data_IF_750573061165
#
_entry.id   IF_750573061165
#
_cell.length_a   1.000
_cell.length_b   1.000
_cell.length_c   1.000
_cell.angle_alpha   90.00
_cell.angle_beta   90.00
_cell.angle_gamma   90.00
#
_symmetry.space_group_name_H-M   'P 1'
#
loop_
_entity.id
_entity.type
_entity.pdbx_description
1 polymer ?
#
# COMPACT_ATOMS: atom_id res chain seq x y z
N UNK A 1 7.35 22.95 1.01
CA UNK A 1 7.16 21.41 1.82
C UNK A 1 6.99 21.95 3.07
N UNK A 2 5.77 21.12 4.11
CA UNK A 2 5.74 21.20 4.99
C UNK A 2 7.17 19.87 5.58
N UNK A 3 7.85 19.80 6.32
CA UNK A 3 8.89 19.31 7.18
C UNK A 3 8.15 17.97 7.81
N UNK A 4 8.07 17.05 7.22
CA UNK A 4 7.39 16.04 7.60
C UNK A 4 7.82 15.74 9.63
N UNK A 5 7.53 15.54 10.45
CA UNK A 5 8.13 15.20 11.52
C UNK A 5 8.50 13.74 11.55
N UNK A 6 8.86 13.28 12.63
CA UNK A 6 9.50 12.06 12.60
C UNK A 6 8.61 10.96 12.83
N UNK A 7 7.50 10.96 13.48
CA UNK A 7 6.25 10.07 13.72
C UNK A 7 5.40 9.77 12.38
N UNK A 8 5.62 11.44 11.34
CA UNK A 8 5.11 11.22 10.10
C UNK A 8 5.58 10.33 9.32
N UNK A 9 7.29 10.60 8.95
CA UNK A 9 8.13 9.80 8.39
C UNK A 9 7.66 8.28 8.82
N UNK A 10 8.22 8.12 10.01
CA UNK A 10 8.20 6.35 10.21
C UNK A 10 6.63 5.67 9.55
N UNK A 11 5.04 6.42 9.96
CA UNK A 11 4.68 5.87 9.29
C UNK A 11 4.22 5.31 8.09
N UNK A 12 4.60 7.00 7.38
CA UNK A 12 4.61 6.57 5.30
C UNK A 12 5.36 5.53 5.11
N UNK A 13 6.67 5.57 5.98
CA UNK A 13 7.82 4.31 5.98
C UNK A 13 7.21 3.20 5.82
N UNK A 14 6.29 3.00 6.54
CA UNK A 14 5.41 1.76 7.20
C UNK A 14 4.53 1.85 6.50
N UNK A 15 3.80 2.31 5.84
CA UNK A 15 3.23 1.86 4.37
C UNK A 15 3.66 1.82 3.31
N UNK A 16 4.52 2.46 2.88
CA UNK A 16 6.19 1.81 2.00
C UNK A 16 5.97 -0.03 1.96
N UNK A 17 6.49 -0.14 3.37
CA UNK A 17 6.72 -1.05 3.62
C UNK A 17 5.78 -2.88 3.67
N UNK A 18 4.15 -2.39 3.75
CA UNK A 18 3.28 -2.89 3.98
C UNK A 18 3.19 -2.90 2.33
N UNK A 19 3.13 -2.09 1.54
CA UNK A 19 2.99 -2.38 0.43
C UNK A 19 4.28 -3.45 -0.36
N UNK A 20 5.33 -2.90 0.47
CA UNK A 20 6.27 -4.19 -0.78
C UNK A 20 6.61 -5.53 -0.37
N UNK A 21 5.87 -5.27 0.89
CA UNK A 21 5.70 -6.94 1.23
C UNK A 21 4.06 -7.50 0.59
N UNK A 22 2.93 -6.88 0.34
CA UNK A 22 1.95 -7.45 -0.70
C UNK A 22 2.44 -7.87 -1.94
N UNK A 23 3.39 -6.24 -2.10
CA UNK A 23 3.30 -7.11 -3.33
C UNK A 23 4.01 -8.26 -3.80
N UNK A 24 5.59 -8.45 -3.23
CA UNK A 24 6.25 -9.22 -3.32
C UNK A 24 5.24 -10.61 -2.96
N UNK A 25 4.66 -10.60 -2.24
CA UNK A 25 3.56 -11.52 -1.38
C UNK A 25 2.84 -11.93 -2.60
N UNK A 26 2.01 -11.27 -3.40
CA UNK A 26 1.32 -11.27 -5.15
C UNK A 26 2.45 -11.77 -5.62
N UNK A 27 3.20 -11.69 -6.10
CA UNK A 27 4.21 -12.49 -7.35
C UNK A 27 4.39 -13.96 -6.25
N UNK A 28 5.21 -13.96 -4.85
CA UNK A 28 5.09 -15.13 -4.30
C UNK A 28 3.74 -16.59 -4.97
N UNK A 29 2.35 -15.94 -4.71
CA UNK A 29 1.36 -16.30 -4.82
C UNK A 29 0.99 -16.76 -6.12
N UNK A 30 2.09 -16.47 -7.12
CA UNK A 30 2.06 -16.89 -8.42
C UNK A 30 2.80 -18.51 -8.88
N UNK A 31 3.28 -18.77 -7.56
CA UNK A 31 4.17 -20.13 -7.65
C UNK A 31 3.21 -21.16 -7.33
N UNK A 32 3.02 -22.22 -8.23
CA UNK A 32 2.09 -23.24 -8.54
C UNK A 32 2.33 -24.77 -6.93
N UNK A 33 3.62 -23.97 -6.98
CA UNK A 33 4.46 -25.19 -6.08
C UNK A 33 4.01 -24.85 -4.72
N UNK A 34 3.41 -23.35 -3.84
CA UNK A 34 3.15 -22.55 -3.09
C UNK A 34 1.73 -23.39 -2.77
N UNK A 35 1.75 -23.97 -1.20
CA UNK A 35 0.56 -23.71 -0.27
C UNK A 35 -0.50 -22.32 0.10
N UNK A 36 -1.16 -21.99 -0.87
CA UNK A 36 -2.18 -21.06 -0.39
C UNK A 36 -3.11 -21.43 0.30
N UNK A 37 -2.83 -21.80 1.27
CA UNK A 37 -3.48 -21.43 2.39
C UNK A 37 -4.98 -20.30 3.00
N UNK A 38 -3.98 -19.58 2.42
CA UNK A 38 -4.65 -17.55 3.62
C UNK A 38 -5.97 -17.45 2.16
N UNK A 39 -5.66 -18.14 0.99
CA UNK A 39 -6.45 -17.21 0.27
C UNK A 39 -7.68 -18.35 0.38
N UNK A 40 -8.51 -17.75 -0.61
CA UNK A 40 -10.30 -18.26 -0.63
C UNK A 40 -10.34 -18.53 -2.47
N UNK A 41 -9.21 -18.26 -3.09
CA UNK A 41 -8.99 -18.31 -4.40
C UNK A 41 -7.79 -19.23 -4.55
N UNK A 42 -7.19 -20.14 -4.25
CA UNK A 42 -5.95 -20.82 -4.62
C UNK A 42 -5.87 -21.49 -5.79
N UNK A 43 -6.49 -22.19 -6.54
CA UNK A 43 -6.91 -22.48 -8.14
C UNK A 43 -6.84 -21.32 -9.16
N UNK A 44 -7.03 -20.41 -8.54
CA UNK A 44 -6.77 -19.00 -9.61
C UNK A 44 -5.79 -18.84 -9.71
N UNK A 45 -5.29 -18.60 -8.59
CA UNK A 45 -3.32 -18.10 -8.19
C UNK A 45 -2.85 -18.99 -9.23
N UNK A 46 -2.83 -20.51 -8.55
CA UNK A 46 -1.88 -21.60 -9.81
C UNK A 46 -2.01 -21.37 -11.32
N UNK A 47 -3.87 -21.22 -12.01
CA UNK A 47 -4.02 -20.60 -12.90
C UNK A 47 -3.31 -19.47 -13.75
N UNK A 48 -3.29 -18.37 -13.09
CA UNK A 48 -2.49 -17.15 -13.51
C UNK A 48 -1.05 -18.05 -13.14
N UNK A 49 -0.31 -18.05 -12.15
CA UNK A 49 1.23 -18.59 -12.71
C UNK A 49 1.47 -19.33 -13.53
N UNK A 50 0.31 -20.16 -14.15
CA UNK A 50 0.68 -20.92 -15.29
C UNK A 50 1.35 -19.85 -16.86
N UNK A 51 0.46 -19.03 -16.25
CA UNK A 51 0.73 -18.22 -17.24
C UNK A 51 1.57 -16.44 -17.59
N UNK A 52 1.84 -16.11 -15.90
CA UNK A 52 2.79 -15.44 -15.80
C UNK A 52 3.45 -16.31 -15.39
N UNK A 53 4.41 -16.92 -15.80
CA UNK A 53 6.15 -17.55 -15.65
C UNK A 53 7.35 -17.10 -16.26
N UNK A 54 7.56 -16.22 -16.99
CA UNK A 54 8.63 -15.38 -17.49
C UNK A 54 8.72 -14.19 -16.85
N UNK A 55 10.24 -13.56 -16.45
CA UNK A 55 10.75 -12.42 -16.03
C UNK A 55 9.91 -11.27 -16.78
N UNK A 56 9.92 -11.27 -17.44
CA UNK A 56 9.31 -9.86 -18.37
C UNK A 56 7.59 -10.14 -17.38
N UNK A 57 7.23 -11.33 -17.83
CA UNK A 57 5.19 -10.98 -17.04
C UNK A 57 5.29 -10.76 -15.73
N UNK A 58 6.16 -11.73 -14.62
CA UNK A 58 6.31 -11.06 -13.31
C UNK A 58 6.32 -10.28 -13.34
N UNK A 59 7.67 -9.59 -13.90
CA UNK A 59 8.49 -8.10 -13.79
C UNK A 59 6.72 -6.74 -14.18
N UNK A 60 6.08 -7.41 -15.28
CA UNK A 60 4.83 -6.76 -15.66
C UNK A 60 3.81 -6.64 -14.37
N UNK A 61 3.25 -7.84 -14.26
CA UNK A 61 2.66 -8.42 -13.01
C UNK A 61 3.15 -7.37 -11.99
N UNK A 62 4.58 -7.36 -11.95
CA UNK A 62 4.72 -6.28 -10.18
C UNK A 62 4.31 -4.96 -10.46
N UNK A 63 4.57 -4.44 -11.85
CA UNK A 63 4.37 -3.09 -11.74
C UNK A 63 2.30 -2.62 -11.74
N UNK A 64 1.65 -3.64 -12.09
CA UNK A 64 0.74 -3.65 -11.63
C UNK A 64 -0.01 -3.94 -10.42
N UNK A 65 0.73 -5.06 -9.61
CA UNK A 65 0.33 -4.84 -7.92
C UNK A 65 0.91 -3.89 -7.47
N UNK A 66 2.14 -3.05 -7.76
CA UNK A 66 2.30 -1.86 -7.11
C UNK A 66 1.52 -0.34 -7.16
N UNK A 67 0.78 -0.28 -8.15
CA UNK A 67 0.02 0.40 -8.96
C UNK A 67 -1.40 0.44 -8.11
N UNK A 68 -1.86 -0.83 -7.99
CA UNK A 68 -2.98 -1.30 -7.41
C UNK A 68 -2.82 -1.02 -5.69
N UNK A 69 -1.71 -1.29 -5.07
CA UNK A 69 -1.56 -1.36 -3.71
C UNK A 69 -1.16 0.20 -3.30
N UNK A 70 -0.51 0.95 -4.46
CA UNK A 70 0.14 2.53 -3.93
C UNK A 70 -1.48 3.12 -3.83
N UNK A 71 -2.36 2.93 -5.12
CA UNK A 71 -3.56 3.81 -5.38
C UNK A 71 -4.69 3.54 -4.38
N UNK A 72 -4.26 2.27 -3.22
CA UNK A 72 -5.45 1.50 -2.40
C UNK A 72 -4.94 2.24 -1.26
N UNK A 73 -3.48 2.33 -0.60
CA UNK A 73 -3.09 3.13 0.13
C UNK A 73 -3.48 4.91 0.08
N UNK A 74 -3.30 5.33 -1.27
CA UNK A 74 -3.63 6.89 -1.20
C UNK A 74 -5.50 7.21 -1.17
N UNK A 75 -6.09 6.16 -1.50
CA UNK A 75 -7.22 6.52 -1.40
C UNK A 75 -7.49 6.49 0.08
N UNK A 76 -7.02 5.34 0.74
CA UNK A 76 -7.51 5.70 2.55
C UNK A 76 -6.47 7.03 2.98
N UNK A 77 -5.57 7.21 2.55
CA UNK A 77 -5.06 8.62 3.38
C UNK A 77 -5.67 9.89 3.07
N UNK A 78 -6.50 9.82 1.63
CA UNK A 78 -7.84 10.56 1.09
C UNK A 78 -8.67 10.89 2.53
N UNK A 79 -8.93 9.63 2.54
CA UNK A 79 -10.27 9.01 3.21
C UNK A 79 -10.04 9.85 4.89
N UNK A 80 -8.29 9.59 5.78
CA UNK A 80 -8.46 10.37 6.56
C UNK A 80 -7.96 11.75 6.36
N UNK A 81 -7.72 12.58 5.26
CA UNK A 81 -7.27 14.19 5.06
C UNK A 81 -8.35 14.74 4.81
N UNK A 82 -9.51 13.78 4.76
CA UNK A 82 -10.97 14.36 4.77
C UNK A 82 -11.53 14.69 3.16
N UNK A 83 -10.85 14.02 2.29
CA UNK A 83 -11.54 13.58 1.04
C UNK A 83 -12.86 12.30 0.85
N UNK A 84 -13.74 12.27 0.01
CA UNK A 84 -14.56 11.12 0.17
C UNK A 84 -15.72 11.53 0.58
N UNK A 85 -17.22 10.81 1.16
CA UNK A 85 -18.46 11.39 1.12
C UNK A 85 -18.64 10.41 2.92
N UNK A 86 -17.67 10.76 3.84
CA UNK A 86 -18.27 10.42 5.12
C UNK A 86 -18.82 11.50 5.21
N UNK A 87 -19.53 11.47 6.82
CA UNK A 87 -20.58 12.42 7.07
C UNK A 87 -19.78 12.81 8.71
N UNK A 88 -18.64 12.39 8.50
CA UNK A 88 -17.52 12.46 10.02
C UNK A 88 -16.66 12.67 9.23
N UNK A 89 -14.72 12.89 10.80
CA UNK A 89 -13.93 13.30 10.04
C UNK A 89 -12.86 11.62 10.62
N UNK A 90 -12.01 11.53 10.23
CA UNK A 90 -11.10 10.50 10.71
C UNK A 90 -10.26 11.30 10.98
N UNK A 91 -9.14 11.06 11.88
CA UNK A 91 -8.33 11.02 12.59
C UNK A 91 -7.07 10.05 12.52
N UNK A 92 -5.59 10.18 12.73
CA UNK A 92 -4.70 9.57 13.39
C UNK A 92 -3.75 9.79 14.29
N UNK A 93 -4.57 9.12 15.54
CA UNK A 93 -3.74 10.00 16.48
C UNK A 93 -2.52 9.13 17.29
N UNK A 94 -1.56 9.96 17.51
CA UNK A 94 -0.77 9.49 18.86
C UNK A 94 -1.19 9.46 19.73
N UNK A 95 -0.98 7.88 20.38
CA UNK A 95 -1.57 7.39 21.48
C UNK A 95 -0.72 7.78 22.90
N UNK A 96 0.28 8.68 22.75
CA UNK A 96 0.90 8.99 23.86
C UNK A 96 0.75 10.20 23.81
N UNK A 97 1.24 11.15 22.79
CA UNK A 97 1.25 12.23 22.74
C UNK A 97 0.03 13.75 22.19
N UNK A 98 -1.28 12.28 21.96
CA UNK A 98 -2.71 12.44 21.28
C UNK A 98 -2.12 13.85 20.45
N UNK A 99 -1.44 14.01 19.31
CA UNK A 99 -1.23 14.58 18.30
C UNK A 99 -1.75 14.07 17.09
N UNK A 100 -2.54 14.46 16.34
CA UNK A 100 -2.75 14.17 15.12
C UNK A 100 -1.91 13.87 14.07
N UNK A 101 -1.62 12.93 13.42
CA UNK A 101 -0.41 12.34 12.33
C UNK A 101 -0.61 13.56 10.66
N UNK A 102 -2.11 13.88 10.39
CA UNK A 102 -2.09 14.60 9.57
C UNK A 102 -2.30 16.06 10.15
N UNK A 103 -1.93 16.61 11.17
CA UNK A 103 -1.86 18.12 11.69
C UNK A 103 -0.96 18.48 10.46
N UNK A 104 -0.95 19.78 9.85
CA UNK A 104 -0.26 20.46 8.92
C UNK A 104 0.00 20.06 7.75
N UNK A 105 -0.78 19.16 7.27
CA UNK A 105 0.39 18.48 6.03
C UNK A 105 -1.22 17.57 5.53
N UNK A 106 -1.16 16.89 4.16
CA UNK A 106 -1.94 15.79 3.87
C UNK A 106 -0.98 14.91 3.49
N UNK A 107 -1.68 13.23 4.14
CA UNK A 107 -1.01 12.44 3.77
C UNK A 107 -0.90 12.03 2.67
N UNK A 108 -2.14 11.87 2.10
CA UNK A 108 -2.19 11.11 0.67
C UNK A 108 -1.08 12.00 -0.16
N UNK A 109 -0.63 13.46 -0.42
CA UNK A 109 0.19 14.15 -0.78
C UNK A 109 1.73 14.08 -0.61
N UNK A 110 1.73 13.24 0.40
CA UNK A 110 3.27 12.72 1.20
C UNK A 110 3.69 11.89 0.80
N UNK A 111 2.84 10.86 0.98
CA UNK A 111 2.86 9.25 -0.16
C UNK A 111 3.29 9.53 -0.84
N UNK A 112 2.28 10.13 -2.16
CA UNK A 112 2.81 10.58 -3.15
C UNK A 112 3.73 10.83 -3.66
N UNK A 113 4.55 12.19 -2.68
CA UNK A 113 5.70 11.95 -2.79
C UNK A 113 6.73 11.54 -2.69
N UNK A 114 6.75 10.41 -2.02
CA UNK A 114 7.45 9.40 -0.99
C UNK A 114 7.92 8.34 -2.53
N UNK A 115 6.27 7.58 -2.74
CA UNK A 115 6.25 6.86 -3.76
C UNK A 115 7.10 7.46 -5.14
N UNK A 116 7.10 8.52 -5.58
CA UNK A 116 7.12 9.32 -6.63
C UNK A 116 9.34 9.25 -6.65
N UNK A 117 9.65 9.29 -5.37
CA UNK A 117 11.18 9.28 -5.15
C UNK A 117 12.41 8.17 -5.91
N UNK A 118 11.48 7.01 -5.52
CA UNK A 118 11.90 5.80 -5.87
C UNK A 118 12.44 5.14 -7.11
#
# INVERSE_FOLDING_TARGET
MSNLNEKQSKFLEELVSIKEHYVDFSLLSLNKDLKLNWSSYPKEYIKLGEHINTEEQVRDFRFIQNELVDEIIYRILEVVDGYGNLDFEIDLIDKETKESLKAGIQLHDQYATRISEK
#
